data_IF_764310805913
#
_entry.id   IF_764310805913
#
_cell.length_a   1.000
_cell.length_b   1.000
_cell.length_c   1.000
_cell.angle_alpha   90.00
_cell.angle_beta   90.00
_cell.angle_gamma   90.00
#
_symmetry.space_group_name_H-M   'P 1'
#
loop_
_entity.id
_entity.type
_entity.pdbx_description
1 polymer ?
#
# COMPACT_ATOMS: atom_id res chain seq x y z
N UNK A 1 -24.27 -20.36 -59.60
CA UNK A 1 -23.74 -21.72 -59.58
C UNK A 1 -22.18 -22.05 -58.88
N UNK A 2 -21.73 -22.64 -57.92
CA UNK A 2 -22.09 -23.27 -56.76
C UNK A 2 -20.71 -23.08 -55.71
N UNK A 3 -21.46 -23.15 -54.64
CA UNK A 3 -20.85 -23.37 -53.54
C UNK A 3 -20.63 -24.49 -53.13
N UNK A 4 -19.27 -25.26 -52.69
CA UNK A 4 -19.63 -25.42 -50.83
C UNK A 4 -18.40 -25.79 -50.00
N UNK A 5 -18.55 -25.66 -48.62
CA UNK A 5 -17.41 -25.72 -47.79
C UNK A 5 -16.57 -26.79 -47.58
N UNK A 6 -15.52 -27.15 -47.30
CA UNK A 6 -14.87 -28.41 -46.19
C UNK A 6 -14.18 -28.09 -45.58
N UNK A 7 -13.85 -28.04 -44.39
CA UNK A 7 -14.58 -29.36 -43.42
C UNK A 7 -13.72 -29.18 -42.24
N UNK A 8 -13.73 -29.33 -41.22
CA UNK A 8 -13.11 -29.60 -39.88
C UNK A 8 -13.20 -31.14 -39.64
N UNK A 9 -11.42 -31.59 -38.98
CA UNK A 9 -11.35 -32.93 -39.01
C UNK A 9 -11.35 -32.82 -37.33
N UNK A 10 -12.37 -33.34 -36.22
CA UNK A 10 -12.24 -33.71 -35.61
C UNK A 10 -11.47 -34.87 -35.48
N UNK A 11 -10.27 -35.20 -34.45
CA UNK A 11 -9.70 -37.02 -34.53
C UNK A 11 -10.51 -37.03 -33.34
N UNK A 12 -11.95 -37.84 -33.25
CA UNK A 12 -11.80 -39.39 -32.31
C UNK A 12 -11.23 -40.73 -32.42
N UNK A 13 -10.44 -41.31 -31.63
CA UNK A 13 -10.14 -42.77 -31.48
C UNK A 13 -10.10 -43.24 -30.03
N UNK A 14 -10.71 -44.49 -29.88
CA UNK A 14 -11.68 -44.93 -28.66
C UNK A 14 -10.94 -45.88 -27.85
N UNK A 15 -11.12 -46.09 -27.26
CA UNK A 15 -10.73 -47.29 -25.94
C UNK A 15 -10.95 -48.28 -26.47
N UNK A 16 -10.12 -49.06 -25.97
CA UNK A 16 -10.72 -51.03 -25.34
C UNK A 16 -9.85 -50.96 -23.81
N UNK A 17 -11.10 -51.85 -23.74
CA UNK A 17 -11.28 -52.71 -22.29
C UNK A 17 -10.63 -53.31 -21.40
N UNK A 18 -10.69 -52.98 -19.76
CA UNK A 18 -10.43 -54.09 -18.96
C UNK A 18 -9.87 -55.19 -19.09
N UNK A 19 -8.83 -55.12 -17.88
CA UNK A 19 -8.28 -56.35 -17.34
C UNK A 19 -8.53 -56.24 -15.61
N UNK A 20 -9.35 -56.95 -15.38
CA UNK A 20 -9.15 -57.24 -13.50
C UNK A 20 -8.07 -57.79 -13.09
N UNK A 21 -7.72 -57.45 -11.80
CA UNK A 21 -7.09 -58.12 -9.99
C UNK A 21 -7.32 -57.17 -9.45
N UNK A 22 -7.85 -58.46 -8.17
CA UNK A 22 -8.19 -57.67 -6.76
C UNK A 22 -7.29 -57.81 -6.20
N UNK A 23 -7.83 -56.56 -5.04
CA UNK A 23 -7.53 -56.50 -3.62
C UNK A 23 -6.04 -56.67 -3.10
N UNK A 24 -5.30 -55.51 -2.53
CA UNK A 24 -5.05 -55.51 -1.26
C UNK A 24 -5.76 -54.35 -0.32
N UNK A 25 -6.40 -54.25 0.73
CA UNK A 25 -7.58 -53.78 1.18
C UNK A 25 -6.12 -53.00 1.86
N UNK A 26 -5.68 -51.26 2.18
CA UNK A 26 -5.13 -50.91 3.53
C UNK A 26 -6.51 -49.72 3.59
N UNK A 27 -7.24 -49.73 4.52
CA UNK A 27 -7.95 -48.79 5.05
C UNK A 27 -6.55 -47.85 5.82
N UNK A 28 -6.46 -47.46 4.75
CA UNK A 28 -5.54 -45.69 5.84
C UNK A 28 -7.15 -44.62 6.03
N UNK A 29 -7.35 -44.90 6.94
CA UNK A 29 -8.64 -43.58 7.25
C UNK A 29 -7.40 -42.32 7.82
N UNK A 30 -7.06 -41.98 6.91
CA UNK A 30 -6.18 -40.72 6.54
C UNK A 30 -7.29 -40.21 6.43
N UNK A 31 -8.02 -39.02 7.39
CA UNK A 31 -9.18 -38.29 7.02
C UNK A 31 -8.78 -36.85 6.60
N UNK A 32 -9.20 -36.54 5.34
CA UNK A 32 -8.36 -35.37 5.03
C UNK A 32 -8.24 -34.15 5.90
N UNK A 33 -7.20 -33.58 5.77
CA UNK A 33 -6.65 -32.83 7.09
C UNK A 33 -7.72 -31.62 6.80
N UNK A 34 -8.26 -31.49 7.88
CA UNK A 34 -9.43 -30.05 8.15
C UNK A 34 -8.71 -29.23 8.33
N UNK A 35 -8.27 -28.32 7.10
CA UNK A 35 -7.95 -27.34 6.79
C UNK A 35 -8.72 -26.37 8.10
N UNK A 36 -8.13 -26.16 9.41
CA UNK A 36 -8.58 -25.15 10.13
C UNK A 36 -8.51 -24.06 9.54
N UNK A 37 -9.36 -23.30 9.40
CA UNK A 37 -9.45 -22.12 8.94
C UNK A 37 -9.08 -21.21 10.10
N UNK A 38 -7.46 -20.25 9.64
CA UNK A 38 -6.77 -19.80 10.78
C UNK A 38 -7.50 -18.60 10.17
N UNK A 39 -8.02 -17.58 11.48
CA UNK A 39 -8.24 -16.54 11.68
C UNK A 39 -6.87 -15.57 11.70
N UNK A 40 -6.99 -15.06 10.76
CA UNK A 40 -5.58 -13.71 10.89
C UNK A 40 -6.55 -12.49 11.30
N UNK A 41 -6.58 -11.88 12.27
CA UNK A 41 -6.98 -10.12 12.70
C UNK A 41 -5.99 -9.39 12.08
N UNK A 42 -6.50 -8.52 11.43
CA UNK A 42 -5.38 -7.58 10.42
C UNK A 42 -5.80 -6.21 11.35
N UNK A 43 -4.71 -5.05 11.87
CA UNK A 43 -5.50 -3.71 12.37
C UNK A 43 -5.56 -2.86 11.26
N UNK A 44 -5.73 -3.34 9.71
CA UNK A 44 -5.63 -2.46 8.73
C UNK A 44 -7.11 -2.65 8.07
N UNK A 45 -7.88 -1.09 7.87
CA UNK A 45 -9.41 -1.05 7.13
C UNK A 45 -9.56 -2.46 6.02
N UNK A 46 -11.07 -2.79 6.00
CA UNK A 46 -10.97 -3.58 4.66
C UNK A 46 -10.74 -2.81 3.41
N UNK A 47 -11.19 -1.69 3.50
CA UNK A 47 -10.87 -0.65 2.22
C UNK A 47 -9.17 -0.31 2.23
N UNK A 48 -8.36 -0.75 2.94
CA UNK A 48 -7.17 -0.55 2.98
C UNK A 48 -6.15 -1.93 1.98
N UNK A 49 -6.97 -3.50 3.12
CA UNK A 49 -6.31 -4.41 2.41
C UNK A 49 -6.92 -4.68 1.16
N UNK A 50 -8.15 -4.51 0.85
CA UNK A 50 -8.45 -4.27 -0.52
C UNK A 50 -7.09 -4.04 -1.95
N UNK A 51 -7.33 -2.80 -1.68
CA UNK A 51 -6.37 -1.89 -2.48
C UNK A 51 -4.98 -2.70 -2.44
N UNK A 52 -4.41 -2.82 -1.24
CA UNK A 52 -3.10 -3.83 -1.38
C UNK A 52 -3.12 -4.93 -1.75
N UNK A 53 -3.86 -5.59 -1.51
CA UNK A 53 -4.46 -7.16 -2.21
C UNK A 53 -4.17 -7.04 -3.80
N UNK A 54 -5.10 -6.02 -4.36
CA UNK A 54 -4.79 -5.60 -5.45
C UNK A 54 -3.66 -5.62 -6.30
N UNK A 55 -2.54 -5.11 -5.35
CA UNK A 55 -1.29 -4.41 -5.99
C UNK A 55 -0.27 -5.74 -5.55
N UNK A 56 -0.96 -6.98 -5.08
CA UNK A 56 0.11 -8.43 -5.17
C UNK A 56 -0.79 -8.95 -5.99
N UNK A 57 -2.14 -8.45 -6.52
CA UNK A 57 -2.54 -10.33 -7.73
C UNK A 57 -2.58 -9.65 -8.79
N UNK A 58 -2.28 -11.01 -9.88
CA UNK A 58 -2.61 -10.27 -11.28
C UNK A 58 -3.38 -9.43 -11.76
N UNK A 59 -3.61 -8.63 -11.01
CA UNK A 59 -4.81 -7.54 -11.59
C UNK A 59 -4.17 -5.96 -12.22
N UNK A 60 -4.89 -5.26 -12.73
CA UNK A 60 -5.39 -3.98 -12.88
C UNK A 60 -4.60 -2.92 -11.80
N UNK A 61 -3.74 -2.90 -12.11
CA UNK A 61 -3.47 -1.74 -10.86
C UNK A 61 -4.58 -0.44 -10.13
N UNK A 62 -4.99 -0.32 -9.35
CA UNK A 62 -5.85 1.22 -8.82
C UNK A 62 -5.42 2.19 -9.31
N UNK A 63 -6.14 2.87 -9.67
CA UNK A 63 -6.13 4.76 -9.74
C UNK A 63 -5.83 5.70 -8.71
N UNK A 64 -5.04 5.66 -7.84
CA UNK A 64 -4.75 6.04 -6.26
C UNK A 64 -5.27 7.58 -6.59
N UNK A 65 -5.37 8.26 -7.74
CA UNK A 65 -5.79 9.78 -7.91
C UNK A 65 -7.07 9.36 -7.67
N UNK A 66 -8.09 8.44 -7.53
CA UNK A 66 -9.77 8.57 -7.13
C UNK A 66 -9.52 8.14 -5.65
N UNK A 67 -8.23 7.82 -4.94
CA UNK A 67 -8.44 7.35 -3.49
C UNK A 67 -8.57 8.55 -2.90
N UNK A 68 -8.87 8.81 -1.60
CA UNK A 68 -8.84 9.72 -0.22
C UNK A 68 -7.36 9.73 0.05
N UNK A 69 -6.68 10.73 0.48
CA UNK A 69 -5.76 10.89 0.81
C UNK A 69 -5.57 9.81 2.19
N UNK A 70 -6.17 10.08 3.16
CA UNK A 70 -6.49 9.04 4.48
C UNK A 70 -6.42 7.97 3.88
N UNK A 71 -6.88 7.20 2.95
CA UNK A 71 -7.32 5.97 2.97
C UNK A 71 -5.38 5.69 1.77
N UNK A 72 -4.91 6.47 1.17
CA UNK A 72 -3.85 6.16 0.80
C UNK A 72 -2.41 6.51 1.38
N UNK A 73 -2.73 7.63 2.54
CA UNK A 73 -1.92 7.51 3.53
C UNK A 73 -1.74 6.01 4.23
N UNK A 74 -3.02 5.74 4.92
CA UNK A 74 -3.06 4.38 5.85
C UNK A 74 -2.78 2.71 4.47
N UNK A 75 -2.86 2.94 3.15
CA UNK A 75 -2.07 2.15 2.59
C UNK A 75 -1.08 2.35 2.25
N UNK A 76 -0.11 3.40 2.31
CA UNK A 76 1.44 3.73 2.78
C UNK A 76 1.70 2.88 3.82
N UNK A 77 1.68 2.93 4.79
CA UNK A 77 1.92 2.63 6.24
C UNK A 77 1.70 0.85 5.57
N UNK A 78 0.43 0.43 5.56
CA UNK A 78 0.16 -0.75 5.19
C UNK A 78 1.65 -1.73 4.37
N UNK A 79 1.61 -1.07 3.12
CA UNK A 79 2.42 -1.55 1.73
C UNK A 79 3.89 -1.43 2.58
N UNK A 80 4.39 -0.51 3.30
CA UNK A 80 6.12 -0.40 4.09
C UNK A 80 5.77 -1.59 4.87
N UNK A 81 4.93 -1.86 6.03
CA UNK A 81 5.00 -2.88 6.95
C UNK A 81 4.90 -4.08 6.48
N UNK A 82 3.93 -4.54 5.22
CA UNK A 82 4.43 -5.65 4.49
C UNK A 82 4.84 -5.99 3.25
N UNK A 83 6.11 -4.77 3.06
CA UNK A 83 6.90 -4.60 1.69
C UNK A 83 6.31 -5.34 0.85
N UNK A 84 4.84 -4.73 0.17
CA UNK A 84 4.70 -4.77 -1.08
C UNK A 84 5.28 -3.73 -1.80
N UNK A 85 5.93 -3.79 -2.46
CA UNK A 85 7.04 -3.15 -3.08
C UNK A 85 6.41 -3.07 -4.79
N UNK A 86 5.37 -3.71 -5.31
CA UNK A 86 4.89 -3.20 -6.44
C UNK A 86 4.17 -2.05 -6.06
N UNK A 87 3.83 -2.16 -5.04
CA UNK A 87 2.97 -0.41 -4.96
C UNK A 87 3.62 0.51 -4.43
N UNK A 88 5.22 0.16 -3.63
CA UNK A 88 5.63 1.30 -3.06
C UNK A 88 5.88 2.70 -4.09
N UNK A 89 6.44 2.27 -5.82
CA UNK A 89 6.24 3.20 -6.00
C UNK A 89 5.26 4.47 -6.75
N UNK A 90 4.26 3.58 -6.36
CA UNK A 90 3.23 4.38 -7.20
C UNK A 90 2.59 5.25 -6.01
N UNK A 91 2.76 4.82 -4.66
CA UNK A 91 2.61 5.43 -3.28
C UNK A 91 3.18 6.50 -3.26
N UNK A 92 4.73 6.30 -3.63
CA UNK A 92 6.14 7.47 -3.31
C UNK A 92 5.44 8.78 -3.90
N UNK A 93 4.98 8.32 -5.22
CA UNK A 93 4.66 9.41 -6.44
C UNK A 93 2.90 10.41 -5.94
N UNK A 94 2.70 9.74 -5.36
CA UNK A 94 1.10 9.97 -4.22
C UNK A 94 1.61 11.22 -3.49
N UNK A 95 2.41 10.66 -2.49
CA UNK A 95 2.64 11.18 -1.03
C UNK A 95 3.64 12.45 -2.13
N UNK A 96 4.54 12.80 -2.79
CA UNK A 96 4.83 13.90 -3.43
C UNK A 96 3.49 15.12 -4.17
N UNK A 97 2.63 14.37 -4.55
CA UNK A 97 1.75 14.98 -5.14
C UNK A 97 0.80 15.42 -4.21
N UNK A 98 1.11 15.36 -3.05
CA UNK A 98 0.05 15.73 -1.82
C UNK A 98 0.78 16.54 -0.87
N UNK A 99 1.86 17.17 -1.37
CA UNK A 99 2.55 17.61 -0.37
C UNK A 99 1.95 19.26 -0.46
N UNK A 100 1.67 19.93 -1.54
CA UNK A 100 1.15 21.22 -1.35
C UNK A 100 -0.08 21.29 -0.03
N UNK A 101 -1.15 19.46 -0.10
CA UNK A 101 -1.86 20.00 0.20
C UNK A 101 -1.85 19.52 2.31
N UNK A 102 -1.16 18.77 2.33
CA UNK A 102 -0.64 17.88 3.15
C UNK A 102 0.46 17.78 3.65
N UNK A 103 1.58 18.47 3.56
CA UNK A 103 2.81 18.63 4.10
C UNK A 103 2.92 17.89 5.12
N UNK A 104 2.67 18.46 6.57
CA UNK A 104 2.90 17.28 7.77
C UNK A 104 2.76 16.15 7.79
N UNK A 105 1.51 15.65 7.15
CA UNK A 105 0.99 14.51 7.42
C UNK A 105 2.43 13.44 6.15
N UNK A 106 2.57 13.56 5.22
CA UNK A 106 3.49 13.52 3.92
C UNK A 106 4.98 13.82 4.70
N UNK A 107 5.62 14.30 5.47
CA UNK A 107 6.75 14.94 6.50
C UNK A 107 6.78 13.59 7.17
N UNK A 108 5.40 13.16 8.18
CA UNK A 108 5.83 12.39 9.21
C UNK A 108 5.65 10.65 8.53
N UNK A 109 4.88 11.00 7.32
CA UNK A 109 5.32 9.26 7.04
C UNK A 109 6.68 9.37 6.20
N UNK A 110 7.15 10.04 5.68
CA UNK A 110 8.79 10.39 4.92
C UNK A 110 9.86 10.13 6.44
N UNK A 111 9.85 10.62 7.69
CA UNK A 111 10.53 10.40 8.55
C UNK A 111 10.41 9.39 8.72
N UNK A 112 9.38 8.41 9.48
CA UNK A 112 8.90 7.14 9.40
C UNK A 112 9.53 5.47 8.63
N UNK A 113 9.69 5.85 7.32
CA UNK A 113 10.29 4.95 6.82
C UNK A 113 11.55 5.56 5.83
N UNK A 114 11.52 6.63 6.42
CA UNK A 114 13.36 7.37 5.33
C UNK A 114 13.43 7.76 4.38
N UNK A 115 13.02 8.42 3.98
CA UNK A 115 12.92 8.98 2.70
C UNK A 115 12.92 10.38 2.17
N UNK A 116 15.17 10.78 2.55
CA UNK A 116 15.65 11.96 2.61
C UNK A 116 14.92 12.90 1.69
N UNK A 117 14.70 12.75 0.42
CA UNK A 117 14.41 13.32 -0.52
C UNK A 117 12.99 14.01 -0.30
N UNK A 118 12.19 13.31 -0.15
CA UNK A 118 10.68 13.43 0.66
C UNK A 118 10.40 14.16 1.93
N UNK A 119 11.15 13.82 2.86
CA UNK A 119 11.90 14.89 4.20
C UNK A 119 12.00 16.21 3.52
N UNK A 120 13.29 16.33 2.79
CA UNK A 120 13.79 17.94 2.69
C UNK A 120 12.46 18.63 1.54
N UNK A 121 11.91 18.26 0.71
CA UNK A 121 10.63 18.78 0.04
C UNK A 121 9.56 18.66 1.14
N UNK A 122 8.73 17.67 1.39
CA UNK A 122 7.80 17.91 2.72
C UNK A 122 7.92 19.32 3.92
N UNK A 123 9.22 18.96 4.36
CA UNK A 123 9.77 20.15 5.74
C UNK A 123 9.53 21.46 5.08
N UNK A 124 10.10 21.84 3.35
CA UNK A 124 10.17 23.55 2.91
C UNK A 124 8.84 23.56 2.53
N UNK A 125 8.01 22.95 2.47
CA UNK A 125 5.91 22.83 2.36
C UNK A 125 5.70 23.10 4.13
N UNK A 126 6.37 23.11 4.70
CA UNK A 126 5.93 22.87 5.93
C UNK A 126 6.37 24.56 7.04
N UNK A 127 7.21 25.24 6.42
CA UNK A 127 7.82 26.29 6.75
C UNK A 127 7.07 27.53 7.45
N UNK A 128 5.57 27.44 6.42
CA UNK A 128 4.40 28.42 6.67
C UNK A 128 3.93 27.78 8.10
N UNK A 129 3.87 27.18 8.48
CA UNK A 129 3.24 26.50 9.63
C UNK A 129 4.15 27.11 11.23
N UNK A 130 3.02 27.77 12.17
CA UNK A 130 3.43 28.35 13.36
C UNK A 130 4.35 27.10 14.01
N UNK A 131 5.12 27.48 14.46
CA UNK A 131 6.33 26.60 15.50
C UNK A 131 5.78 25.62 16.35
N UNK A 132 4.17 26.16 17.22
CA UNK A 132 4.21 25.45 18.15
C UNK A 132 3.01 24.10 18.06
N UNK A 133 2.32 24.20 16.42
CA UNK A 133 1.25 23.05 16.59
C UNK A 133 2.43 22.19 15.29
N UNK A 134 3.64 22.70 14.98
CA UNK A 134 4.66 21.37 14.57
C UNK A 134 5.03 20.61 15.63
N UNK A 135 5.59 21.37 16.65
CA UNK A 135 6.09 20.92 17.47
C UNK A 135 5.40 19.60 18.60
N UNK A 136 3.72 19.53 18.55
CA UNK A 136 3.17 18.78 19.09
C UNK A 136 2.97 17.13 18.25
N UNK A 137 3.47 17.44 16.65
CA UNK A 137 2.52 16.91 15.48
C UNK A 137 4.10 15.70 15.13
N UNK A 138 5.75 16.57 14.96
CA UNK A 138 6.91 16.17 14.89
C UNK A 138 7.34 15.69 16.18
N UNK A 139 8.37 13.95 15.92
CA UNK A 139 9.49 14.40 17.19
C UNK A 139 10.22 15.55 17.44
N UNK A 140 10.97 15.46 18.97
CA UNK A 140 11.51 16.43 19.36
C UNK A 140 12.49 16.82 18.46
N UNK A 141 13.52 15.68 18.37
CA UNK A 141 14.85 15.65 17.29
C UNK A 141 14.94 16.24 16.01
N UNK A 142 13.52 15.73 15.04
CA UNK A 142 13.24 16.24 13.90
C UNK A 142 12.35 17.85 13.99
N UNK A 143 11.52 18.43 15.25
CA UNK A 143 11.70 19.76 15.39
C UNK A 143 12.83 20.30 15.52
N UNK A 144 13.67 20.01 16.17
CA UNK A 144 15.14 20.59 16.11
C UNK A 144 15.91 21.32 14.32
N UNK A 145 15.95 20.33 13.67
CA UNK A 145 15.94 19.95 12.20
C UNK A 145 14.93 21.19 11.60
N UNK A 146 14.23 20.73 12.01
CA UNK A 146 13.05 21.40 11.22
C UNK A 146 13.44 23.36 11.53
N UNK A 147 13.46 23.41 13.19
CA UNK A 147 13.35 25.07 13.26
C UNK A 147 14.63 25.64 12.81
N UNK A 148 15.89 25.06 12.54
CA UNK A 148 17.00 25.35 11.99
C UNK A 148 17.03 25.67 10.36
N UNK A 149 16.36 24.95 10.06
CA UNK A 149 15.67 25.05 8.33
C UNK A 149 14.93 26.20 8.00
N UNK A 150 14.43 27.07 9.32
CA UNK A 150 13.48 28.21 9.20
C UNK A 150 14.01 29.51 10.04
N UNK A 151 15.27 30.11 9.26
CA UNK A 151 15.63 31.18 9.70
C UNK A 151 14.97 32.60 9.71
N UNK A 152 14.44 32.67 8.66
CA UNK A 152 13.45 33.62 8.98
C UNK A 152 12.21 34.10 9.82
N UNK A 153 11.57 32.83 10.11
CA UNK A 153 10.07 33.20 10.80
C UNK A 153 9.66 33.30 11.93
N UNK A 154 10.73 33.39 12.67
CA UNK A 154 11.11 33.27 14.33
C UNK A 154 11.14 34.80 14.84
N UNK A 155 10.71 35.72 13.88
CA UNK A 155 10.82 37.15 14.46
C UNK A 155 9.31 37.61 14.39
N UNK A 156 8.69 37.06 15.44
CA UNK A 156 7.52 37.35 16.03
C UNK A 156 7.71 38.36 17.06
N UNK A 157 7.59 39.67 17.10
CA UNK A 157 7.65 40.86 18.21
C UNK A 157 6.74 40.30 19.44
N UNK A 158 7.54 39.35 19.92
CA UNK A 158 7.14 39.27 21.59
C UNK A 158 6.54 41.33 22.20
N UNK A 159 5.57 41.42 21.75
CA UNK A 159 5.04 42.92 22.15
C UNK A 159 4.79 42.70 23.89
N UNK A 160 5.57 42.53 24.61
CA UNK A 160 5.33 42.28 25.97
C UNK A 160 4.13 44.15 26.55
N UNK A 161 3.14 44.11 26.61
CA UNK A 161 2.43 45.64 27.02
C UNK A 161 2.95 45.60 28.15
N UNK A 162 3.68 46.59 28.15
CA UNK A 162 4.13 47.25 29.58
C UNK A 162 3.05 48.08 30.04
N UNK A 163 2.76 47.88 31.56
CA UNK A 163 1.92 48.21 32.64
C UNK A 163 1.91 49.30 32.74
#
# INVERSE_FOLDING_TARGET
>A
MPTPASTTQTIEQPLPNSSSSSSSQLHDNTSPPTQSSEIVHLSESSTVLDLMFQYMYLQPQPDLRKVDFDIVKDLAEAVEKYWVYSAMGALHVRMIEHIPSQPVEVLLYAIRHNYPELINESAEATLEFPPYPMLQRVPPEVFSAWVRLCPDVFFFPLHIPNK
#
